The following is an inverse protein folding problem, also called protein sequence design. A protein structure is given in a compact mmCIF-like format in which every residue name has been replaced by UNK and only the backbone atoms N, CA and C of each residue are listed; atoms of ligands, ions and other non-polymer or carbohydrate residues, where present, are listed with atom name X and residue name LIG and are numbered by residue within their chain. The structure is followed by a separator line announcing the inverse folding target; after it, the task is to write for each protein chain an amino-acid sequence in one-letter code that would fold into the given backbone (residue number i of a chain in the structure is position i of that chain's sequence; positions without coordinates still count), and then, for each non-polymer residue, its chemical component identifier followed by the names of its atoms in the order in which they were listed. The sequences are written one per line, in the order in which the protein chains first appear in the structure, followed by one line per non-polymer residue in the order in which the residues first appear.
data_IF_640913160566
#
_entry.id   IF_640913160566
#
_cell.length_a   1.000
_cell.length_b   1.000
_cell.length_c   1.000
_cell.angle_alpha   90.00
_cell.angle_beta   90.00
_cell.angle_gamma   90.00
#
_symmetry.space_group_name_H-M   'P 1'
#
loop_
_entity.id
_entity.type
_entity.pdbx_description
1 polymer ?
#
# COMPACT_ATOMS: atom_id res chain seq x y z
N UNK A 1 0.59 -2.06 -5.15
CA UNK A 1 0.77 -0.86 -4.83
C UNK A 1 1.83 -0.06 -5.00
N UNK A 2 2.69 1.17 -5.95
CA UNK A 2 3.34 1.35 -6.25
C UNK A 2 3.87 2.73 -5.00
N UNK A 3 5.59 2.68 -4.53
CA UNK A 3 6.01 3.41 -3.76
C UNK A 3 6.76 4.43 -4.96
N UNK A 4 6.33 5.86 -5.28
CA UNK A 4 7.26 6.62 -5.81
C UNK A 4 8.30 7.15 -5.81
N UNK A 5 9.19 7.64 -6.36
CA UNK A 5 10.88 7.76 -5.56
C UNK A 5 10.45 9.13 -4.15
N UNK A 6 9.75 10.30 -4.53
CA UNK A 6 9.23 10.83 -3.68
C UNK A 6 8.42 10.33 -2.04
N UNK A 7 8.15 9.14 -2.56
CA UNK A 7 7.47 7.65 -1.30
C UNK A 7 6.44 8.18 -1.23
N UNK A 8 5.35 8.58 -2.16
CA UNK A 8 4.05 8.82 -2.69
C UNK A 8 3.93 7.65 -2.81
N UNK A 9 2.37 6.43 -2.13
CA UNK A 9 1.82 5.79 -2.37
C UNK A 9 0.84 5.91 -3.60
N UNK A 10 1.11 5.30 -5.03
CA UNK A 10 0.07 5.50 -5.77
C UNK A 10 -0.23 4.04 -6.52
N UNK A 11 -1.26 4.16 -7.74
CA UNK A 11 -1.60 2.54 -7.91
C UNK A 11 -1.58 1.53 -6.86
N UNK A 12 -2.83 1.99 -6.49
CA UNK A 12 -3.08 1.21 -5.28
C UNK A 12 -4.50 0.33 -5.92
N UNK A 13 -4.33 -1.46 -5.65
CA UNK A 13 -4.65 -2.11 -6.17
C UNK A 13 -5.23 -3.40 -4.67
N UNK A 14 -6.36 -4.02 -5.42
CA UNK A 14 -6.47 -5.17 -4.00
C UNK A 14 -6.13 -6.95 -4.81
N UNK A 15 -5.14 -6.75 -4.23
CA UNK A 15 -5.08 -8.04 -5.93
C UNK A 15 -5.67 -9.23 -5.20
N UNK A 16 -6.54 -9.54 -3.61
CA UNK A 16 -7.42 -10.69 -3.60
C UNK A 16 -8.16 -9.65 -2.88
N UNK A 17 -9.75 -10.09 -3.33
CA UNK A 17 -10.61 -8.84 -2.33
C UNK A 17 -11.06 -9.82 -1.59
N UNK A 18 -11.92 -9.25 -0.18
CA UNK A 18 -12.61 -9.81 1.08
C UNK A 18 -14.27 -9.39 1.05
N UNK A 19 -14.13 -8.37 0.07
CA UNK A 19 -15.58 -7.67 0.43
C UNK A 19 -16.09 -7.12 1.67
N UNK A 20 -17.27 -7.02 1.78
CA UNK A 20 -17.51 -6.81 3.38
C UNK A 20 -17.67 -5.28 3.41
N UNK A 21 -16.90 -4.29 2.84
CA UNK A 21 -16.54 -2.93 3.13
C UNK A 21 -15.39 -3.02 3.93
N UNK A 22 -14.30 -4.05 3.51
CA UNK A 22 -13.02 -4.27 4.23
C UNK A 22 -12.10 -3.75 3.03
N UNK A 23 -12.58 -4.11 1.78
CA UNK A 23 -11.58 -3.56 1.01
C UNK A 23 -11.52 -2.02 0.52
N UNK A 24 -12.65 -1.51 0.34
CA UNK A 24 -12.73 -0.05 0.64
C UNK A 24 -12.15 0.67 1.84
N UNK A 25 -12.01 0.05 3.11
CA UNK A 25 -11.30 0.64 4.49
C UNK A 25 -9.57 0.48 3.95
N UNK A 26 -9.00 -0.44 3.46
CA UNK A 26 -7.89 -1.29 2.88
C UNK A 26 -7.36 0.39 2.11
N UNK A 27 -8.25 0.65 0.94
CA UNK A 27 -7.89 1.45 0.25
C UNK A 27 -8.05 2.96 0.97
N UNK A 28 -8.65 3.26 1.22
CA UNK A 28 -9.30 4.56 2.72
C UNK A 28 -7.77 5.02 3.52
N UNK A 29 -7.54 3.68 4.18
CA UNK A 29 -6.74 3.85 5.10
C UNK A 29 -4.91 3.95 4.58
N UNK A 30 -4.93 3.36 3.27
CA UNK A 30 -3.47 3.30 2.18
C UNK A 30 -3.70 4.72 1.84
N UNK A 31 -4.75 5.15 1.17
CA UNK A 31 -4.65 6.57 1.17
C UNK A 31 -4.39 7.86 1.88
N UNK A 32 -4.35 7.55 3.43
CA UNK A 32 -3.83 8.21 4.60
C UNK A 32 -2.90 8.64 5.14
N UNK A 33 -2.33 7.24 4.51
CA UNK A 33 -0.66 6.82 5.05
C UNK A 33 0.17 8.21 4.61
N UNK A 34 1.09 8.57 5.55
CA UNK A 34 2.32 9.56 5.06
C UNK A 34 3.14 8.81 3.93
N UNK A 35 4.15 9.37 3.42
CA UNK A 35 4.75 9.25 3.27
C UNK A 35 5.86 8.62 3.12
N UNK A 36 5.66 7.03 2.61
CA UNK A 36 7.07 5.93 2.66
C UNK A 36 8.38 6.25 1.92
N UNK A 37 9.03 5.28 2.70
CA UNK A 37 10.67 5.48 2.65
C UNK A 37 10.58 4.56 0.99
N UNK A 38 11.19 5.38 0.04
CA UNK A 38 11.48 4.89 -1.19
C UNK A 38 12.51 3.74 -1.35
N UNK A 39 12.66 3.13 -2.30
CA UNK A 39 13.72 2.25 -1.95
C UNK A 39 14.50 2.48 -3.06
N UNK A 40 16.37 2.25 -2.61
CA UNK A 40 17.09 2.79 -2.91
C UNK A 40 17.90 1.55 -3.82
N UNK A 41 18.40 2.04 -4.80
CA UNK A 41 19.32 1.25 -5.71
C UNK A 41 20.51 1.82 -6.25
N UNK A 42 22.02 1.07 -5.63
CA UNK A 42 22.78 1.88 -6.04
C UNK A 42 22.94 3.29 -5.82
N UNK A 43 22.63 3.69 -4.29
CA UNK A 43 22.51 5.00 -3.97
C UNK A 43 21.96 5.71 -4.61
N UNK A 44 20.51 5.63 -5.47
CA UNK A 44 19.59 6.49 -5.77
C UNK A 44 17.78 6.11 -5.66
N UNK A 45 17.09 7.03 -5.33
CA UNK A 45 15.85 6.49 -5.13
C UNK A 45 14.86 5.72 -6.17
N UNK A 46 14.97 4.69 -5.80
CA UNK A 46 13.85 4.13 -7.47
C UNK A 46 12.30 3.93 -6.95
N UNK A 47 11.60 4.47 -8.18
CA UNK A 47 10.31 3.94 -8.04
C UNK A 47 10.11 1.97 -7.65
N UNK A 48 9.07 1.41 -6.82
CA UNK A 48 9.21 0.38 -6.09
C UNK A 48 7.59 -0.19 -6.18
N UNK A 49 7.73 -1.32 -6.42
CA UNK A 49 5.81 -2.02 -6.13
C UNK A 49 6.15 -2.60 -5.07
N UNK A 50 4.71 -2.45 -4.10
CA UNK A 50 4.51 -3.56 -3.19
C UNK A 50 3.51 -4.19 -2.72
N UNK A 51 3.23 -5.06 -2.70
CA UNK A 51 2.32 -5.87 -1.92
C UNK A 51 2.34 -6.20 -0.70
N UNK A 52 1.10 -5.58 -0.03
CA UNK A 52 1.30 -5.48 1.47
C UNK A 52 0.56 -6.89 2.27
N UNK A 53 0.50 -7.52 2.65
CA UNK A 53 -0.86 -8.60 3.39
C UNK A 53 -1.63 -7.90 4.24
N UNK A 54 -2.57 -8.02 4.10
CA UNK A 54 -3.50 -7.52 4.91
C UNK A 54 -4.91 -8.43 5.40
N UNK A 55 -4.40 -8.72 6.80
CA UNK A 55 -5.46 -9.74 7.59
C UNK A 55 -6.64 -8.59 8.37
N UNK A 56 -7.81 -9.17 8.19
CA UNK A 56 -8.88 -8.70 9.53
C UNK A 56 -8.95 -9.90 10.11
N UNK A 57 -9.38 -9.39 11.28
CA UNK A 57 -9.90 -10.00 12.64
C UNK A 57 -11.08 -9.78 13.10
N UNK A 58 -12.10 -10.61 13.22
CA UNK A 58 -13.56 -10.43 13.56
C UNK A 58 -13.00 -10.58 15.50
N UNK A 59 -13.31 -9.49 16.16
CA UNK A 59 -13.80 -9.78 17.19
C UNK A 59 -14.77 -10.38 17.91
N UNK A 60 -14.78 -11.81 18.36
CA UNK A 60 -15.74 -12.55 18.81
C UNK A 60 -14.84 -12.46 20.36
#
# INVERSE_FOLDING_TARGET
FTIEVDGAITNIEIVKKLGYGCDEEVIRVLKKMPKWKPATLKGKFVKSYFTMPVSFKTTE
#
